data_IF_407581825896
#
_entry.id   IF_407581825896
#
_cell.length_a   1.000
_cell.length_b   1.000
_cell.length_c   1.000
_cell.angle_alpha   90.00
_cell.angle_beta   90.00
_cell.angle_gamma   90.00
#
_symmetry.space_group_name_H-M   'P 1'
#
loop_
_entity.id
_entity.type
_entity.pdbx_description
1 polymer ?
#
# COMPACT_ATOMS: atom_id res chain seq x y z
N UNK A 1 -2.89 18.91 19.52
CA UNK A 1 -3.83 18.19 20.06
C UNK A 1 -4.79 18.43 18.29
N UNK A 2 -4.77 16.93 17.74
CA UNK A 2 -5.20 17.34 16.55
C UNK A 2 -6.52 15.99 16.65
N UNK A 3 -7.67 16.89 16.45
CA UNK A 3 -8.92 15.91 16.72
C UNK A 3 -9.34 15.83 15.25
N UNK A 4 -9.35 14.91 14.52
CA UNK A 4 -10.20 14.70 13.59
C UNK A 4 -10.87 13.20 13.81
N UNK A 5 -12.45 14.19 14.17
CA UNK A 5 -13.28 12.82 14.48
C UNK A 5 -13.70 12.45 13.30
N UNK A 6 -13.62 11.42 13.12
CA UNK A 6 -13.92 11.02 11.22
C UNK A 6 -15.79 9.84 12.23
N UNK A 7 -16.36 10.67 11.41
CA UNK A 7 -18.23 10.74 12.26
C UNK A 7 -18.44 9.73 11.86
N UNK A 8 -18.48 8.48 12.30
CA UNK A 8 -19.07 7.01 12.86
C UNK A 8 -20.14 6.88 11.18
N UNK A 9 -19.78 5.62 11.24
CA UNK A 9 -20.69 4.29 11.11
C UNK A 9 -20.02 3.08 10.72
N UNK A 10 -20.47 2.07 12.63
CA UNK A 10 -20.49 0.51 12.80
C UNK A 10 -18.90 0.90 13.75
N UNK A 11 -19.37 0.11 14.54
CA UNK A 11 -18.06 -0.13 15.79
C UNK A 11 -17.47 -1.65 15.34
N UNK A 12 -16.86 -1.69 14.13
CA UNK A 12 -16.07 -2.33 14.58
C UNK A 12 -14.59 -2.12 13.51
N UNK A 13 -14.19 -0.87 14.27
CA UNK A 13 -12.66 -0.68 14.48
C UNK A 13 -11.53 -1.90 14.39
N UNK A 14 -11.48 -2.79 13.24
CA UNK A 14 -11.06 -3.96 13.81
C UNK A 14 -9.17 -3.77 14.41
N UNK A 15 -8.82 -2.63 14.50
CA UNK A 15 -7.18 -1.99 14.98
C UNK A 15 -7.52 -0.88 14.83
N UNK A 16 -6.60 0.00 15.56
CA UNK A 16 -5.65 1.44 15.56
C UNK A 16 -4.67 1.31 14.81
N UNK A 17 -4.49 2.16 13.91
CA UNK A 17 -3.19 2.34 13.15
C UNK A 17 -2.53 3.33 13.77
N UNK A 18 -1.07 2.94 14.69
CA UNK A 18 -0.43 4.11 15.00
C UNK A 18 0.45 4.43 13.45
N UNK A 19 0.58 5.96 13.38
CA UNK A 19 1.65 6.69 12.59
C UNK A 19 3.15 5.39 12.51
N UNK A 20 3.74 5.68 11.35
CA UNK A 20 4.92 5.27 11.10
C UNK A 20 5.40 3.94 11.52
N UNK A 21 4.23 3.09 12.10
CA UNK A 21 3.94 1.38 12.44
C UNK A 21 4.39 0.42 10.96
N UNK A 22 4.80 -0.52 11.14
CA UNK A 22 4.59 -1.61 10.27
C UNK A 22 3.89 -2.73 11.04
N UNK A 23 2.59 -2.98 10.78
CA UNK A 23 1.90 -4.08 11.05
C UNK A 23 2.10 -5.47 10.55
N UNK A 24 1.96 -6.64 10.92
CA UNK A 24 2.40 -7.66 10.02
C UNK A 24 1.05 -8.70 10.58
N UNK A 25 0.54 -9.43 9.70
CA UNK A 25 -0.89 -10.40 9.66
C UNK A 25 -0.22 -11.43 9.11
N UNK A 26 -0.09 -12.63 10.05
CA UNK A 26 -0.12 -14.16 9.38
C UNK A 26 -1.26 -13.91 8.88
N UNK A 27 -1.80 -14.54 7.89
CA UNK A 27 -3.13 -15.20 6.94
C UNK A 27 -3.06 -16.28 6.30
N UNK A 28 -3.54 -17.33 5.78
CA UNK A 28 -3.60 -17.87 4.54
C UNK A 28 -4.09 -17.44 3.56
N UNK A 29 -3.51 -18.12 2.34
CA UNK A 29 -3.94 -17.31 1.22
C UNK A 29 -5.74 -16.65 0.82
N UNK A 30 -6.42 -17.72 0.90
CA UNK A 30 -7.67 -17.53 1.09
C UNK A 30 -8.63 -16.26 2.31
N UNK A 31 -7.77 -16.22 3.28
CA UNK A 31 -8.23 -14.83 4.67
C UNK A 31 -7.68 -13.65 4.08
N UNK A 32 -6.29 -13.95 3.41
CA UNK A 32 -5.43 -12.64 3.07
C UNK A 32 -6.46 -11.65 2.11
N UNK A 33 -6.60 -12.21 0.93
CA UNK A 33 -7.18 -11.70 -0.02
C UNK A 33 -8.88 -11.43 0.25
N UNK A 34 -9.58 -12.02 1.46
CA UNK A 34 -10.66 -11.28 2.66
C UNK A 34 -10.41 -10.40 3.00
N UNK A 35 -9.60 -9.83 3.74
CA UNK A 35 -8.52 -9.18 3.90
C UNK A 35 -8.29 -7.83 3.38
N UNK A 36 -7.38 -8.25 2.56
CA UNK A 36 -7.12 -6.83 1.45
C UNK A 36 -8.80 -6.15 0.64
N UNK A 37 -9.61 -7.17 0.37
CA UNK A 37 -10.66 -6.51 -0.35
C UNK A 37 -11.46 -5.30 0.82
N UNK A 38 -11.54 -5.90 2.38
CA UNK A 38 -12.09 -5.18 3.18
C UNK A 38 -11.24 -3.79 3.75
N UNK A 39 -9.84 -4.22 3.51
CA UNK A 39 -9.48 -3.19 3.84
C UNK A 39 -9.17 -2.06 2.81
N UNK A 40 -9.09 -2.21 1.30
CA UNK A 40 -9.40 -1.29 0.07
C UNK A 40 -10.24 -0.65 0.51
N UNK A 41 -11.91 -1.34 0.32
CA UNK A 41 -13.40 -0.86 0.92
C UNK A 41 -13.48 0.60 2.17
N UNK A 42 -12.21 -0.16 2.94
CA UNK A 42 -11.99 1.07 4.19
C UNK A 42 -11.26 2.25 3.76
N UNK A 43 -10.10 2.30 3.11
CA UNK A 43 -8.58 2.69 2.74
C UNK A 43 -8.97 3.53 1.55
N UNK A 44 -10.39 3.62 0.51
CA UNK A 44 -10.44 3.94 -0.09
C UNK A 44 -10.26 4.02 -1.62
N UNK A 45 -9.96 5.19 -1.76
CA UNK A 45 -8.83 5.19 -3.62
C UNK A 45 -7.50 5.10 -3.84
N UNK A 46 -7.03 4.29 -4.81
CA UNK A 46 -5.80 4.48 -4.64
C UNK A 46 -4.57 5.51 -4.94
N UNK A 47 -3.34 5.34 -4.79
CA UNK A 47 -2.56 3.75 -4.54
C UNK A 47 -2.64 3.77 -2.68
N UNK A 48 -2.81 2.62 -2.31
CA UNK A 48 -2.86 2.43 -1.22
C UNK A 48 -2.00 0.72 -0.86
N UNK A 49 -2.63 -0.13 -1.83
CA UNK A 49 -1.50 -0.98 -2.25
C UNK A 49 -0.44 -1.69 -3.28
N UNK A 50 0.61 -2.36 -2.81
CA UNK A 50 1.24 -3.25 -3.49
C UNK A 50 1.08 -4.50 -3.40
N UNK A 51 0.78 -4.62 -4.62
CA UNK A 51 0.50 -6.22 -5.25
C UNK A 51 1.44 -6.44 -6.23
N UNK A 52 1.32 -7.68 -6.39
CA UNK A 52 1.87 -8.35 -7.88
C UNK A 52 0.84 -8.08 -8.95
N UNK A 53 0.37 -8.00 -9.02
CA UNK A 53 -0.98 -7.68 -10.38
C UNK A 53 -1.19 -6.30 -9.98
N UNK A 54 -0.95 -5.29 -10.96
CA UNK A 54 -0.79 -4.19 -11.20
C UNK A 54 -2.51 -3.75 -11.07
N UNK A 55 -2.62 -2.61 -10.00
CA UNK A 55 -3.81 -1.86 -9.98
C UNK A 55 -4.05 -0.57 -10.66
N UNK A 56 -2.91 -0.71 -11.54
CA UNK A 56 -3.25 -0.01 -13.39
C UNK A 56 -4.16 -0.26 -14.09
N UNK A 57 -4.16 0.88 -15.28
CA UNK A 57 -5.09 0.53 -16.18
C UNK A 57 -3.67 0.22 -17.55
N UNK A 58 -3.99 -0.85 -18.03
CA UNK A 58 -3.07 -1.62 -18.85
C UNK A 58 -2.75 -1.18 -19.91
N UNK A 59 -3.57 -0.30 -20.58
CA UNK A 59 -3.42 0.31 -21.84
C UNK A 59 -2.97 1.89 -22.03
N UNK A 60 -2.81 2.02 -19.82
CA UNK A 60 -1.98 3.66 -20.28
C UNK A 60 -0.78 3.69 -20.02
N UNK A 61 -0.11 4.49 -20.76
CA UNK A 61 1.15 4.63 -20.12
C UNK A 61 1.11 4.69 -18.92
N UNK A 62 2.85 4.60 -18.26
CA UNK A 62 3.11 5.06 -16.66
C UNK A 62 2.52 6.48 -16.08
N UNK A 63 3.01 7.49 -17.19
CA UNK A 63 2.69 8.71 -17.18
C UNK A 63 1.91 9.16 -17.21
N UNK A 64 0.76 8.33 -17.80
CA UNK A 64 -1.03 8.61 -18.13
C UNK A 64 -1.62 7.91 -16.90
N UNK A 65 -1.11 7.14 -16.38
CA UNK A 65 -1.20 6.22 -14.69
C UNK A 65 -0.64 6.96 -14.28
N UNK A 66 0.22 7.71 -13.89
CA UNK A 66 0.20 8.66 -12.57
C UNK A 66 -0.51 10.15 -12.70
N UNK A 67 -1.00 10.23 -14.24
CA UNK A 67 -1.89 11.66 -13.87
C UNK A 67 -3.22 11.27 -13.38
N UNK A 68 -3.75 10.23 -13.97
CA UNK A 68 -4.97 9.45 -13.33
C UNK A 68 -5.23 9.33 -11.85
N UNK A 69 -4.29 8.87 -11.10
CA UNK A 69 -3.88 8.49 -9.95
C UNK A 69 -3.34 10.04 -9.03
N UNK A 70 -3.02 11.03 -9.85
CA UNK A 70 -2.58 12.23 -9.19
C UNK A 70 -4.08 13.15 -9.22
N UNK A 71 -4.94 13.08 -10.06
CA UNK A 71 -6.10 13.95 -10.30
C UNK A 71 -6.94 13.49 -9.30
N UNK A 72 -7.30 12.00 -9.03
CA UNK A 72 -8.07 11.66 -8.01
C UNK A 72 -7.39 11.85 -6.24
N UNK A 73 -6.30 12.20 -6.37
CA UNK A 73 -5.92 12.43 -4.88
C UNK A 73 -6.47 13.70 -4.39
N UNK A 74 -7.17 13.40 -2.94
CA UNK A 74 -8.02 14.01 -2.04
C UNK A 74 -7.52 15.56 -1.67
N UNK A 75 -6.24 15.56 -1.78
CA UNK A 75 -5.07 17.20 -1.80
C UNK A 75 -4.76 17.12 -2.86
N UNK A 76 -5.05 17.18 -4.08
CA UNK A 76 -4.44 17.88 -5.46
C UNK A 76 -3.59 19.26 -4.58
N UNK A 77 -2.32 18.99 -5.73
CA UNK A 77 -0.95 19.88 -5.53
C UNK A 77 -1.40 21.29 -5.63
N UNK A 78 -1.31 22.50 -5.67
CA UNK A 78 -1.36 23.54 -6.47
C UNK A 78 -0.56 23.37 -7.58
N UNK A 79 0.47 22.61 -7.92
CA UNK A 79 1.22 22.46 -9.12
C UNK A 79 0.67 22.08 -10.10
N UNK A 80 1.12 22.23 -11.41
CA UNK A 80 0.86 21.68 -12.58
C UNK A 80 0.65 20.11 -12.73
N UNK A 81 -0.26 19.15 -12.32
CA UNK A 81 0.11 17.69 -13.10
C UNK A 81 1.22 17.60 -13.66
N UNK A 82 1.49 17.59 -14.56
CA UNK A 82 2.24 17.31 -15.67
C UNK A 82 3.52 17.81 -15.02
N UNK A 83 3.56 18.70 -14.46
CA UNK A 83 5.02 19.10 -13.67
C UNK A 83 5.68 18.08 -12.53
N UNK A 84 4.53 17.91 -12.01
CA UNK A 84 4.66 17.03 -11.10
C UNK A 84 5.17 15.61 -11.49
N UNK A 85 4.06 15.19 -12.35
CA UNK A 85 4.64 13.79 -13.38
C UNK A 85 6.08 13.72 -13.42
N UNK A 86 7.25 14.96 -14.02
CA UNK A 86 7.83 15.41 -14.79
C UNK A 86 9.51 15.11 -13.21
N UNK A 87 8.63 15.78 -12.52
CA UNK A 87 9.78 15.53 -11.21
C UNK A 87 9.93 14.50 -10.62
N UNK A 88 8.82 13.55 -10.86
CA UNK A 88 8.94 12.01 -10.11
C UNK A 88 9.77 11.05 -10.91
N UNK A 89 9.52 11.61 -12.17
CA UNK A 89 10.31 10.84 -13.14
C UNK A 89 11.50 11.00 -13.05
N UNK A 90 11.80 12.29 -13.21
CA UNK A 90 13.50 12.50 -13.38
C UNK A 90 14.10 12.11 -11.71
N UNK A 91 13.39 12.27 -10.61
CA UNK A 91 13.69 11.81 -9.15
C UNK A 91 13.79 10.24 -8.57
N UNK A 92 13.03 9.79 -10.28
CA UNK A 92 13.18 8.16 -10.29
C UNK A 92 14.49 7.93 -11.39
N UNK A 93 14.70 8.47 -12.73
CA UNK A 93 15.73 7.77 -13.57
C UNK A 93 14.77 7.37 -14.12
N UNK A 94 13.58 7.32 -14.43
CA UNK A 94 13.01 6.84 -15.62
C UNK A 94 12.93 7.60 -16.97
N UNK A 95 13.39 6.74 -18.34
CA UNK A 95 13.57 7.71 -19.37
C UNK A 95 12.20 8.09 -19.89
N UNK A 96 12.30 9.04 -20.89
CA UNK A 96 10.69 9.02 -21.91
C UNK A 96 9.99 8.04 -21.71
N UNK A 97 11.35 7.36 -22.94
CA UNK A 97 10.98 6.16 -23.70
C UNK A 97 9.92 5.27 -22.73
N UNK A 98 10.67 5.05 -21.31
CA UNK A 98 10.19 4.24 -20.53
C UNK A 98 8.62 4.81 -19.86
N UNK A 99 8.59 5.85 -19.57
CA UNK A 99 7.64 6.44 -19.22
C UNK A 99 6.34 6.52 -20.20
N UNK A 100 6.35 6.51 -21.29
CA UNK A 100 5.30 6.30 -22.40
C UNK A 100 5.09 4.26 -22.96
N UNK A 101 6.10 3.62 -22.22
CA UNK A 101 5.45 2.23 -22.22
C UNK A 101 4.19 1.88 -21.21
N UNK A 102 3.49 0.93 -21.18
CA UNK A 102 2.38 0.01 -20.06
C UNK A 102 3.58 0.30 -18.53
N UNK A 103 3.19 0.24 -17.62
CA UNK A 103 3.56 -0.19 -16.29
C UNK A 103 4.36 -1.23 -15.76
N UNK A 104 3.59 -2.37 -17.02
CA UNK A 104 4.20 -3.66 -17.14
C UNK A 104 5.97 -3.84 -17.45
N UNK A 105 6.14 -2.71 -17.82
CA UNK A 105 7.36 -2.62 -18.48
C UNK A 105 8.41 -2.15 -17.61
N UNK A 106 8.61 -1.62 -16.21
CA UNK A 106 8.94 -1.43 -15.34
C UNK A 106 9.91 -2.73 -14.66
N UNK A 107 10.84 -2.73 -14.21
CA UNK A 107 11.39 -3.12 -13.58
C UNK A 107 10.54 -3.73 -11.57
N UNK A 108 10.26 -4.56 -11.31
CA UNK A 108 9.64 -4.90 -10.16
C UNK A 108 10.47 -3.70 -8.76
N UNK A 109 11.46 -3.50 -9.00
CA UNK A 109 12.04 -2.26 -8.19
C UNK A 109 11.71 -1.08 -8.52
N UNK A 110 11.66 -0.79 -9.53
CA UNK A 110 11.31 1.00 -9.82
C UNK A 110 10.04 0.99 -10.00
N UNK A 111 8.73 -0.04 -10.32
CA UNK A 111 7.56 -0.11 -9.93
C UNK A 111 7.36 0.23 -8.21
N UNK A 112 7.34 -0.61 -7.52
CA UNK A 112 7.33 -0.26 -6.07
C UNK A 112 7.97 1.22 -5.62
N UNK A 113 9.20 1.69 -6.51
CA UNK A 113 9.73 3.21 -5.67
C UNK A 113 8.21 4.13 -6.27
N UNK A 114 7.89 3.79 -7.73
CA UNK A 114 7.06 5.08 -7.81
C UNK A 114 5.65 4.59 -7.32
N UNK A 115 5.27 3.19 -7.05
CA UNK A 115 4.01 3.00 -6.56
C UNK A 115 4.39 3.63 -4.59
N UNK A 116 5.21 3.89 -4.29
CA UNK A 116 5.40 4.80 -2.87
C UNK A 116 5.71 6.13 -2.80
N UNK A 117 6.05 6.24 -4.47
CA UNK A 117 5.78 8.19 -4.30
C UNK A 117 4.47 8.85 -4.59
N UNK A 118 4.23 7.60 -5.22
CA UNK A 118 2.91 8.05 -5.98
C UNK A 118 1.60 8.48 -4.41
N UNK A 119 2.24 7.54 -3.38
CA UNK A 119 1.75 7.38 -2.54
C UNK A 119 1.66 8.01 -1.45
N UNK A 120 2.73 8.65 -1.14
CA UNK A 120 3.39 10.24 -1.03
C UNK A 120 2.64 11.24 -1.49
N UNK A 121 2.86 11.34 -2.50
CA UNK A 121 2.10 12.32 -3.31
C UNK A 121 0.58 12.51 -2.99
N UNK A 122 -0.01 11.39 -2.93
CA UNK A 122 -1.91 11.44 -2.56
C UNK A 122 -1.71 11.03 -1.25
N UNK A 123 -0.93 12.05 0.11
CA UNK A 123 -0.72 12.43 0.93
C UNK A 123 -1.40 10.91 2.14
N UNK A 124 -1.19 9.70 1.25
CA UNK A 124 -1.50 8.43 1.88
C UNK A 124 -0.72 8.15 3.45
N UNK A 125 -1.99 7.27 4.06
CA UNK A 125 -1.83 7.55 5.89
C UNK A 125 -1.08 5.81 5.84
N UNK A 126 -1.63 5.22 5.03
CA UNK A 126 -1.39 3.77 4.89
C UNK A 126 -1.21 3.01 3.73
N UNK A 127 -0.58 2.46 4.05
CA UNK A 127 -0.05 1.06 2.52
C UNK A 127 -0.05 -0.22 2.85
N UNK A 128 -1.04 -0.68 2.28
CA UNK A 128 -0.90 -2.24 2.44
C UNK A 128 -0.20 -3.14 1.55
N UNK A 129 0.43 -3.88 2.23
CA UNK A 129 1.34 -4.65 1.22
C UNK A 129 1.17 -6.08 0.66
N UNK A 130 0.89 -6.85 -0.15
CA UNK A 130 0.59 -7.85 -0.80
C UNK A 130 1.24 -8.98 -0.79
N UNK A 131 1.02 -10.40 -0.56
CA UNK A 131 2.14 -11.54 -1.12
C UNK A 131 3.10 -11.19 -1.56
N UNK A 132 3.42 -10.09 -2.82
CA UNK A 132 4.35 -10.23 -3.54
C UNK A 132 5.84 -10.38 -2.69
N UNK A 133 6.16 -10.18 -1.88
CA UNK A 133 7.36 -11.03 -0.92
C UNK A 133 7.34 -11.84 -0.54
N UNK A 134 6.03 -12.84 -0.78
CA UNK A 134 6.85 -14.26 -0.82
C UNK A 134 7.87 -14.66 -1.37
N UNK A 135 7.11 -14.34 -3.01
CA UNK A 135 8.48 -15.01 -4.28
C UNK A 135 9.63 -14.60 -3.74
N UNK A 136 9.80 -13.70 -3.21
CA UNK A 136 11.35 -12.60 -3.28
C UNK A 136 12.35 -13.89 -2.13
N UNK A 137 13.70 -13.66 -2.44
CA UNK A 137 14.92 -14.73 -1.77
C UNK A 137 14.58 -13.72 -0.50
N UNK A 138 15.43 -14.81 0.30
CA UNK A 138 15.83 -13.79 2.12
C UNK A 138 16.51 -13.20 1.70
N UNK A 139 17.60 -12.89 0.83
CA UNK A 139 18.34 -11.14 1.53
C UNK A 139 17.34 -10.08 0.95
N UNK A 140 16.85 -10.50 -0.33
CA UNK A 140 15.64 -9.21 -0.86
C UNK A 140 14.65 -8.64 -0.47
N UNK A 141 14.22 -9.88 0.27
CA UNK A 141 13.26 -9.65 1.66
C UNK A 141 13.19 -8.42 3.16
N UNK A 142 14.92 -8.74 3.23
CA UNK A 142 15.63 -8.01 4.23
C UNK A 142 15.76 -6.52 3.97
N UNK A 143 16.38 -6.46 2.49
CA UNK A 143 16.68 -5.42 2.21
C UNK A 143 15.14 -4.58 1.72
N UNK A 144 13.76 -4.82 1.71
CA UNK A 144 12.97 -4.29 0.74
C UNK A 144 11.84 -4.38 2.63
N UNK A 145 12.00 -4.80 3.64
CA UNK A 145 11.70 -4.52 4.90
C UNK A 145 12.53 -3.69 5.16
N UNK A 146 13.83 -3.11 5.12
CA UNK A 146 14.80 -2.07 5.57
C UNK A 146 14.23 -1.09 4.75
N UNK A 147 14.00 -0.93 3.30
CA UNK A 147 13.63 0.27 2.93
C UNK A 147 11.92 0.70 3.26
N UNK A 148 10.76 -0.16 3.65
CA UNK A 148 9.51 0.07 4.29
C UNK A 148 9.80 0.90 5.44
N UNK A 149 10.97 0.23 6.24
CA UNK A 149 11.19 0.96 7.67
C UNK A 149 11.63 2.35 7.17
N UNK A 150 12.35 2.35 6.85
CA UNK A 150 13.44 3.71 6.46
C UNK A 150 12.11 4.74 6.49
N UNK A 151 11.38 4.01 4.92
CA UNK A 151 10.11 5.16 4.38
C UNK A 151 9.13 5.41 5.47
N UNK A 152 8.58 4.45 6.49
CA UNK A 152 7.49 4.66 7.48
C UNK A 152 8.10 5.82 8.51
N UNK A 153 9.76 5.41 8.74
CA UNK A 153 9.92 6.67 9.59
C UNK A 153 10.53 7.49 8.83
N UNK A 154 10.69 8.11 7.67
CA UNK A 154 10.76 9.40 7.26
C UNK A 154 9.48 9.89 6.52
N UNK A 155 8.79 9.06 6.00
CA UNK A 155 7.77 9.77 6.06
C UNK A 155 6.12 9.10 7.12
N UNK A 156 5.20 9.67 7.59
CA UNK A 156 3.95 9.84 8.12
C UNK A 156 3.22 8.36 7.80
N UNK A 157 3.81 7.73 7.00
CA UNK A 157 2.98 6.33 6.22
C UNK A 157 3.11 5.38 7.33
N UNK A 158 1.86 4.12 7.63
CA UNK A 158 2.12 2.89 8.21
C UNK A 158 1.64 2.03 7.06
N UNK A 159 2.79 0.92 7.92
CA UNK A 159 2.49 -0.06 6.72
C UNK A 159 2.13 -1.52 7.28
N UNK A 160 0.99 -1.98 6.38
CA UNK A 160 0.54 -3.27 6.55
C UNK A 160 0.69 -4.20 5.93
N UNK A 161 1.46 -5.06 6.30
CA UNK A 161 2.25 -6.60 5.43
C UNK A 161 0.89 -7.40 5.89
N UNK A 162 1.06 -8.13 4.57
CA UNK A 162 -0.04 -9.46 4.62
C UNK A 162 0.83 -10.73 4.38
N UNK A 163 1.32 -11.33 5.13
CA UNK A 163 2.24 -12.71 4.89
C UNK A 163 1.52 -13.96 5.42
N UNK A 164 2.64 -14.81 4.98
CA UNK A 164 1.92 -16.43 4.98
C UNK A 164 3.51 -16.79 5.70
N UNK A 165 4.74 -15.51 5.52
CA UNK A 165 6.19 -16.25 6.17
C UNK A 165 5.66 -15.67 7.54
N UNK A 166 6.20 -16.52 8.91
CA UNK A 166 6.55 -16.33 10.17
C UNK A 166 7.80 -15.60 10.28
N UNK A 167 8.64 -15.55 9.49
CA UNK A 167 9.92 -14.92 9.39
C UNK A 167 10.10 -13.65 9.34
N UNK A 168 8.88 -13.01 8.53
CA UNK A 168 8.57 -11.27 7.98
C UNK A 168 8.11 -10.87 9.54
N UNK A 169 7.87 -11.31 10.35
CA UNK A 169 7.43 -10.83 11.45
C UNK A 169 8.17 -9.81 12.31
N UNK A 170 7.54 -8.52 12.31
CA UNK A 170 8.27 -7.28 13.55
C UNK A 170 7.92 -7.65 14.89
N UNK A 171 9.12 -8.62 15.76
CA UNK A 171 8.74 -8.46 17.12
C UNK A 171 7.89 -7.85 18.09
N UNK A 172 7.43 -5.94 17.34
CA UNK A 172 7.08 -6.13 18.46
C UNK A 172 5.28 -5.70 17.95
N UNK A 173 4.70 -5.84 17.23
CA UNK A 173 3.39 -5.73 16.62
C UNK A 173 2.61 -6.74 15.52
N UNK A 174 2.57 -8.07 16.21
CA UNK A 174 1.97 -9.47 15.72
C UNK A 174 -0.04 -8.74 15.85
N UNK A 175 -0.52 -8.60 15.17
CA UNK A 175 -1.38 -8.35 15.30
C UNK A 175 -2.17 -9.50 14.77
N UNK A 176 -2.47 -10.62 15.28
CA UNK A 176 -3.13 -11.93 15.26
C UNK A 176 -4.60 -11.92 15.27
N UNK A 177 -5.38 -12.03 14.26
CA UNK A 177 -6.82 -12.09 14.18
C UNK A 177 -6.94 -13.31 15.06
N UNK A 178 -7.67 -13.62 15.92
CA UNK A 178 -8.42 -14.51 16.90
C UNK A 178 -9.43 -14.58 16.33
N UNK A 179 -9.69 -15.97 15.59
CA UNK A 179 -10.70 -15.99 14.63
C UNK A 179 -11.84 -16.69 15.44
N UNK A 180 -12.54 -15.63 15.81
CA UNK A 180 -14.00 -15.49 16.38
C UNK A 180 -14.73 -16.22 15.86
N UNK A 181 -14.89 -17.59 16.27
CA UNK A 181 -15.76 -18.11 16.05
C UNK A 181 -16.80 -18.13 15.79
N UNK A 182 -17.47 -17.96 14.81
CA UNK A 182 -18.68 -17.91 14.13
C UNK A 182 -19.53 -19.46 14.90
N UNK A 183 -19.94 -18.88 16.42
CA UNK A 183 -21.08 -19.67 17.06
C UNK A 183 -21.95 -19.48 16.51
N UNK A 184 -22.67 -19.97 15.12
CA UNK A 184 -23.57 -19.89 14.51
C UNK A 184 -24.81 -20.24 15.72
N UNK A 185 -25.36 -19.07 17.02
CA UNK A 185 -26.39 -19.38 17.42
C UNK A 185 -27.51 -19.65 16.67
N UNK A 186 -27.51 -20.48 16.49
CA UNK A 186 -29.29 -20.99 15.90
C UNK A 186 -30.28 -20.37 16.87
N UNK A 187 -30.86 -19.28 16.49
CA UNK A 187 -31.86 -18.91 17.01
C UNK A 187 -32.88 -19.57 16.34
N UNK A 188 -33.76 -20.74 17.54
CA UNK A 188 -34.94 -21.57 17.62
C UNK A 188 -35.84 -20.97 18.29
#
# INVERSE_FOLDING_TARGET
MFNNFYKKNNNNDFFLIKPKTIYTFLANPFEQLSLISRLNGQLGYFPHLLAEDTTFIDYLSIRENMLVILSLAPNQTKRKLNLVVSEVLEELKIPDYLANQPFSALPVTLSIQLQLKLTVLCNRKVILVDHWLSHESASNKQDWLFLFREFARTTSCSFIILTSDVRLLPIENLLRMDSVAYSTKKIS
#
